data_IF_529621065330
#
_entry.id   IF_529621065330
#
_cell.length_a   1.000
_cell.length_b   1.000
_cell.length_c   1.000
_cell.angle_alpha   90.00
_cell.angle_beta   90.00
_cell.angle_gamma   90.00
#
_symmetry.space_group_name_H-M   'P 1'
#
loop_
_entity.id
_entity.type
_entity.pdbx_description
1 polymer ?
#
# COMPACT_ATOMS: atom_id res chain seq x y z
N UNK A 1 -5.21 -19.27 82.60
CA UNK A 1 -6.28 -20.10 82.86
C UNK A 1 -7.16 -20.69 82.31
N UNK A 2 -7.41 -22.01 82.27
CA UNK A 2 -7.99 -23.05 81.60
C UNK A 2 -9.19 -22.30 80.49
N UNK A 3 -9.34 -23.50 79.45
CA UNK A 3 -9.89 -24.56 78.91
C UNK A 3 -9.71 -24.30 77.62
N UNK A 4 -9.30 -25.90 77.48
CA UNK A 4 -10.26 -27.06 77.52
C UNK A 4 -11.06 -26.84 75.75
N UNK A 5 -10.52 -28.12 74.92
CA UNK A 5 -11.61 -28.26 73.76
C UNK A 5 -10.82 -29.77 73.51
N UNK A 6 -11.86 -30.55 73.66
CA UNK A 6 -11.71 -32.02 73.43
C UNK A 6 -11.87 -32.75 71.59
N UNK A 7 -10.96 -33.35 71.51
CA UNK A 7 -11.06 -34.27 70.01
C UNK A 7 -11.59 -34.36 69.19
N UNK A 8 -11.67 -34.29 68.35
CA UNK A 8 -11.61 -35.39 66.74
C UNK A 8 -10.69 -35.46 66.11
N UNK A 9 -9.77 -36.77 66.27
CA UNK A 9 -9.60 -37.69 65.50
C UNK A 9 -9.06 -37.87 63.90
N UNK A 10 -7.84 -37.74 63.45
CA UNK A 10 -7.38 -39.10 62.24
C UNK A 10 -7.05 -37.98 61.54
N UNK A 11 -6.38 -38.10 60.65
CA UNK A 11 -5.32 -37.99 59.85
C UNK A 11 -3.71 -38.06 59.96
N UNK A 12 -2.83 -39.39 59.95
CA UNK A 12 -1.82 -39.62 59.79
C UNK A 12 -1.18 -39.06 58.91
N UNK A 13 0.40 -38.31 59.26
CA UNK A 13 1.10 -37.39 58.12
C UNK A 13 2.23 -38.44 59.11
N UNK A 14 2.87 -39.58 57.82
CA UNK A 14 4.49 -39.91 58.17
C UNK A 14 4.47 -40.82 56.80
N UNK A 15 5.83 -40.33 56.45
CA UNK A 15 6.74 -41.26 55.51
C UNK A 15 6.39 -41.32 54.13
N UNK A 16 6.76 -40.05 53.13
CA UNK A 16 7.20 -40.47 51.62
C UNK A 16 8.75 -41.37 51.71
N UNK A 17 8.60 -42.60 51.72
CA UNK A 17 9.98 -43.29 50.48
C UNK A 17 8.81 -44.41 50.19
N UNK A 18 8.67 -44.79 49.43
CA UNK A 18 8.52 -46.21 48.56
C UNK A 18 7.71 -45.33 47.15
N UNK A 19 9.82 -46.48 46.14
CA UNK A 19 9.23 -47.40 45.10
C UNK A 19 8.00 -47.24 44.47
N UNK A 20 7.77 -46.34 43.41
CA UNK A 20 6.74 -46.69 42.35
C UNK A 20 7.47 -47.59 41.38
N UNK A 21 6.62 -49.23 41.87
CA UNK A 21 6.56 -50.11 40.88
C UNK A 21 5.45 -49.85 40.42
N UNK A 22 5.26 -49.31 38.73
CA UNK A 22 3.71 -49.30 37.86
C UNK A 22 4.03 -50.84 37.54
N UNK A 23 2.51 -51.75 38.03
CA UNK A 23 1.75 -53.07 37.71
C UNK A 23 1.71 -53.10 36.32
N UNK A 24 2.91 -53.58 35.40
CA UNK A 24 2.91 -53.84 34.28
C UNK A 24 1.76 -55.31 34.49
N UNK A 25 0.63 -55.29 34.16
CA UNK A 25 -0.42 -56.23 33.67
C UNK A 25 0.28 -57.13 32.92
N UNK A 26 0.39 -58.28 33.28
CA UNK A 26 0.66 -59.36 32.02
C UNK A 26 -0.19 -59.68 31.62
N UNK A 27 0.10 -59.59 30.29
CA UNK A 27 -0.54 -59.39 29.43
C UNK A 27 -0.53 -61.04 29.49
N UNK A 28 -1.45 -62.52 28.73
CA UNK A 28 -1.02 -63.89 28.78
C UNK A 28 -0.59 -63.57 26.90
N UNK A 29 0.57 -63.97 26.59
CA UNK A 29 0.98 -64.45 25.45
C UNK A 29 0.29 -65.41 25.17
N UNK A 30 -0.72 -64.97 24.20
CA UNK A 30 -1.46 -65.53 22.94
C UNK A 30 -0.32 -66.46 22.13
N UNK A 31 0.65 -67.17 22.19
CA UNK A 31 1.83 -67.35 20.91
C UNK A 31 1.21 -68.21 20.18
N UNK A 32 0.27 -68.18 19.45
CA UNK A 32 0.07 -68.86 18.28
C UNK A 32 -0.47 -68.63 17.34
N UNK A 33 -0.38 -67.91 16.47
CA UNK A 33 -1.20 -67.36 15.14
C UNK A 33 -0.02 -66.42 14.27
N UNK A 34 0.85 -65.89 13.95
CA UNK A 34 1.24 -64.65 13.79
C UNK A 34 3.27 -64.55 13.69
N UNK A 35 3.81 -66.05 13.71
CA UNK A 35 4.97 -65.56 13.66
C UNK A 35 5.21 -64.57 11.99
N UNK A 36 4.59 -63.27 11.74
CA UNK A 36 4.95 -62.15 10.79
C UNK A 36 4.73 -61.04 10.87
N UNK A 37 3.90 -60.32 12.59
CA UNK A 37 3.93 -59.49 12.82
C UNK A 37 4.98 -58.38 13.10
N UNK A 38 5.13 -57.52 12.46
CA UNK A 38 6.32 -56.16 12.37
C UNK A 38 6.59 -56.14 13.86
N UNK A 39 5.48 -56.24 15.25
CA UNK A 39 5.61 -55.73 16.03
C UNK A 39 6.89 -56.57 16.87
N UNK A 40 7.04 -57.72 16.49
CA UNK A 40 7.58 -59.04 16.92
C UNK A 40 9.15 -58.81 16.59
N UNK A 41 9.46 -57.89 15.18
CA UNK A 41 10.81 -57.87 14.75
C UNK A 41 11.62 -56.72 15.66
N UNK A 42 11.47 -55.92 15.77
CA UNK A 42 11.61 -54.15 16.23
C UNK A 42 10.39 -53.60 16.89
N UNK A 43 10.66 -52.96 17.88
CA UNK A 43 9.59 -52.41 18.10
C UNK A 43 10.24 -50.97 17.39
N UNK A 44 9.24 -50.19 16.96
CA UNK A 44 9.62 -48.69 16.13
C UNK A 44 9.53 -47.68 16.95
N UNK A 45 10.53 -46.63 16.56
CA UNK A 45 10.95 -45.66 17.23
C UNK A 45 9.02 -44.48 17.50
N UNK A 46 10.13 -43.96 18.13
CA UNK A 46 8.57 -42.77 18.34
C UNK A 46 8.29 -41.87 17.06
N UNK A 47 7.16 -42.42 16.33
CA UNK A 47 6.67 -41.35 15.32
C UNK A 47 6.92 -42.48 14.31
N UNK A 48 7.38 -43.61 14.11
CA UNK A 48 8.12 -44.28 12.69
C UNK A 48 6.60 -45.20 12.53
N UNK A 49 6.42 -45.19 10.94
CA UNK A 49 5.55 -46.14 10.81
C UNK A 49 6.07 -47.26 9.87
N UNK A 50 5.85 -48.69 10.56
CA UNK A 50 6.58 -50.07 8.96
C UNK A 50 5.46 -50.38 8.60
N UNK A 51 5.68 -50.54 7.29
CA UNK A 51 4.64 -51.31 6.38
C UNK A 51 5.42 -52.29 5.78
N UNK A 52 4.33 -53.51 5.73
CA UNK A 52 5.12 -54.74 4.88
C UNK A 52 4.72 -54.45 3.50
N UNK A 53 6.14 -54.85 2.59
CA UNK A 53 5.72 -54.97 1.31
C UNK A 53 4.83 -55.78 0.78
N UNK A 54 4.41 -55.92 -0.37
CA UNK A 54 3.64 -57.17 -0.66
C UNK A 54 4.55 -57.53 -1.59
N UNK A 55 5.10 -59.09 -2.08
CA UNK A 55 5.75 -59.45 -3.18
C UNK A 55 5.29 -59.20 -4.37
N UNK A 56 6.04 -58.91 -5.38
CA UNK A 56 5.59 -58.71 -6.98
C UNK A 56 5.70 -59.81 -7.72
N UNK A 57 5.91 -61.03 -6.86
CA UNK A 57 7.12 -62.30 -7.57
C UNK A 57 8.02 -62.25 -6.83
N UNK A 58 9.59 -62.82 -7.38
CA UNK A 58 10.60 -63.06 -6.80
C UNK A 58 11.25 -62.08 -6.85
N UNK A 59 11.07 -61.12 -7.07
CA UNK A 59 11.85 -59.51 -6.28
C UNK A 59 10.65 -58.61 -6.19
N UNK A 60 11.46 -57.78 -4.53
CA UNK A 60 10.99 -57.05 -3.98
C UNK A 60 10.92 -55.72 -4.04
N UNK A 61 10.30 -54.36 -4.70
CA UNK A 61 11.05 -53.18 -5.02
C UNK A 61 10.41 -52.16 -4.11
N UNK A 62 11.19 -51.40 -3.57
CA UNK A 62 10.46 -50.54 -2.76
C UNK A 62 10.07 -48.83 -4.06
N UNK A 63 9.10 -48.69 -3.53
CA UNK A 63 8.98 -47.54 -4.75
C UNK A 63 8.51 -46.82 -3.83
N UNK A 64 9.16 -45.56 -4.12
CA UNK A 64 9.22 -44.25 -3.23
C UNK A 64 7.89 -43.56 -3.25
N UNK A 65 7.18 -43.83 -4.21
CA UNK A 65 5.61 -43.75 -4.58
C UNK A 65 5.17 -44.15 -3.26
N UNK A 66 5.47 -45.29 -2.64
CA UNK A 66 4.65 -46.10 -1.48
C UNK A 66 4.99 -45.56 0.53
N UNK A 67 6.06 -44.13 -0.26
CA UNK A 67 6.21 -43.33 1.21
C UNK A 67 5.26 -42.43 1.25
N UNK A 68 4.58 -42.69 2.50
CA UNK A 68 3.52 -41.13 2.81
C UNK A 68 4.32 -40.51 2.43
N UNK A 69 3.45 -38.98 2.03
CA UNK A 69 4.12 -37.90 1.49
C UNK A 69 5.01 -37.44 2.41
N UNK A 70 5.95 -36.41 2.21
CA UNK A 70 6.99 -35.76 3.81
C UNK A 70 7.33 -36.90 4.54
N UNK A 71 7.51 -38.01 4.22
CA UNK A 71 8.24 -39.35 4.96
C UNK A 71 9.69 -39.56 4.60
N UNK A 72 10.62 -40.02 5.16
CA UNK A 72 11.74 -40.68 5.14
C UNK A 72 11.85 -42.02 5.01
N UNK A 73 12.69 -42.86 4.28
CA UNK A 73 12.44 -44.07 4.78
C UNK A 73 13.45 -44.05 5.94
N UNK A 74 13.56 -44.85 6.93
CA UNK A 74 14.31 -44.78 8.76
C UNK A 74 15.17 -46.12 8.29
N UNK A 75 14.35 -47.01 8.45
CA UNK A 75 15.01 -48.62 8.40
C UNK A 75 13.93 -49.59 7.18
N UNK A 76 14.76 -50.26 6.65
CA UNK A 76 14.23 -51.41 5.43
C UNK A 76 14.90 -53.25 6.62
N UNK A 77 13.81 -53.53 6.75
CA UNK A 77 14.01 -55.16 7.35
C UNK A 77 13.47 -56.18 6.47
N UNK A 78 14.84 -57.06 6.34
CA UNK A 78 14.51 -58.14 5.03
C UNK A 78 14.44 -59.08 5.83
N UNK A 79 14.09 -60.33 5.97
CA UNK A 79 13.59 -61.47 6.51
C UNK A 79 13.44 -62.35 5.75
N UNK A 80 14.70 -63.41 5.60
CA UNK A 80 14.92 -64.45 4.66
C UNK A 80 14.15 -65.95 5.49
N UNK A 81 13.61 -66.52 4.70
CA UNK A 81 12.88 -67.47 4.82
C UNK A 81 13.48 -69.03 4.80
N UNK A 82 13.10 -69.35 6.15
CA UNK A 82 13.23 -71.12 5.70
C UNK A 82 11.89 -71.36 5.64
N UNK A 83 11.24 -72.09 5.48
CA UNK A 83 9.72 -72.29 5.29
C UNK A 83 9.21 -73.26 6.81
N UNK A 84 10.17 -73.25 7.76
CA UNK A 84 9.90 -74.85 8.99
C UNK A 84 10.17 -73.55 10.16
N UNK A 85 9.57 -74.39 11.74
CA UNK A 85 9.92 -73.74 12.78
C UNK A 85 11.45 -73.46 13.24
N UNK A 86 12.20 -73.18 12.62
CA UNK A 86 14.22 -72.59 12.69
C UNK A 86 14.41 -71.68 11.97
N UNK A 87 13.89 -70.26 12.23
CA UNK A 87 14.33 -68.81 12.05
C UNK A 87 15.77 -69.11 12.30
N UNK A 88 17.26 -70.17 11.96
CA UNK A 88 18.33 -69.74 12.19
C UNK A 88 19.18 -69.27 11.53
N UNK A 89 19.02 -68.25 10.63
CA UNK A 89 19.40 -67.32 9.81
C UNK A 89 18.42 -65.85 10.18
N UNK A 90 19.72 -64.97 10.27
CA UNK A 90 19.60 -64.06 11.20
C UNK A 90 18.54 -62.83 10.02
N UNK A 91 17.55 -62.31 11.19
CA UNK A 91 17.28 -60.87 10.83
C UNK A 91 18.23 -59.48 10.35
N UNK A 92 18.44 -59.47 8.82
CA UNK A 92 18.81 -57.95 8.78
C UNK A 92 18.50 -56.86 8.86
N UNK A 93 18.51 -55.84 9.67
CA UNK A 93 17.82 -54.64 9.55
C UNK A 93 19.01 -54.10 9.12
N UNK A 94 18.83 -52.88 7.76
CA UNK A 94 19.54 -51.97 7.03
C UNK A 94 19.15 -50.34 7.29
N UNK A 95 19.97 -49.72 8.12
CA UNK A 95 19.46 -48.36 8.69
C UNK A 95 20.32 -47.47 7.33
N UNK A 96 19.26 -46.20 7.44
CA UNK A 96 19.78 -45.20 6.05
C UNK A 96 20.78 -44.29 6.80
N UNK A 97 21.29 -44.28 7.86
CA UNK A 97 22.46 -44.06 8.29
C UNK A 97 23.82 -44.63 8.54
N UNK A 98 24.62 -44.08 7.69
CA UNK A 98 26.20 -44.68 7.37
C UNK A 98 26.67 -45.21 8.52
N UNK A 99 26.15 -44.14 9.62
CA UNK A 99 27.42 -44.48 10.88
C UNK A 99 26.73 -45.53 11.69
N UNK A 100 25.18 -46.17 11.49
CA UNK A 100 24.87 -47.26 11.69
C UNK A 100 25.38 -48.87 10.78
N UNK A 101 26.58 -49.03 10.36
CA UNK A 101 27.25 -50.63 9.77
C UNK A 101 27.17 -51.16 11.41
N UNK A 102 26.19 -52.13 11.41
CA UNK A 102 26.47 -53.32 11.62
C UNK A 102 27.59 -53.91 11.96
N UNK A 103 28.55 -54.03 13.25
CA UNK A 103 30.10 -54.22 13.59
C UNK A 103 29.79 -55.64 13.10
N UNK A 104 30.55 -55.55 11.59
CA UNK A 104 30.42 -57.24 11.68
C UNK A 104 31.85 -58.28 12.17
N UNK A 105 31.63 -58.67 13.03
CA UNK A 105 31.40 -59.62 14.04
C UNK A 105 30.82 -61.25 13.84
N UNK A 106 31.55 -61.32 12.54
CA UNK A 106 31.19 -62.52 11.77
C UNK A 106 29.64 -62.89 11.31
N UNK A 107 29.26 -63.21 10.29
CA UNK A 107 29.23 -64.92 9.69
C UNK A 107 30.00 -65.17 8.22
N UNK A 108 29.87 -66.32 8.38
CA UNK A 108 30.48 -67.01 6.92
C UNK A 108 29.33 -67.30 5.70
N UNK A 109 28.45 -66.91 6.03
CA UNK A 109 27.34 -66.83 4.70
C UNK A 109 27.19 -65.07 4.24
N UNK A 110 27.99 -65.58 2.48
CA UNK A 110 28.18 -63.97 1.80
C UNK A 110 26.41 -63.54 1.52
N UNK A 111 26.33 -63.01 2.12
CA UNK A 111 24.80 -61.97 1.77
C UNK A 111 25.64 -61.16 0.99
N UNK A 112 25.75 -60.45 -0.19
CA UNK A 112 26.54 -59.13 -0.69
C UNK A 112 25.29 -58.60 -1.04
N UNK A 113 24.59 -57.42 0.19
CA UNK A 113 24.07 -56.55 -0.23
C UNK A 113 24.71 -55.85 -1.72
N UNK A 114 23.52 -56.29 -2.95
CA UNK A 114 23.77 -55.04 -3.50
C UNK A 114 22.86 -54.02 -3.69
N UNK A 115 23.38 -53.40 -2.25
CA UNK A 115 22.63 -52.58 -1.37
C UNK A 115 23.29 -51.07 -2.08
N UNK A 116 23.04 -50.54 -3.52
CA UNK A 116 23.01 -49.33 -3.77
C UNK A 116 21.85 -48.94 -3.39
N UNK A 117 21.88 -48.57 -2.28
CA UNK A 117 20.35 -47.30 -1.59
C UNK A 117 19.44 -46.65 -2.80
N UNK A 118 20.11 -46.80 -3.90
CA UNK A 118 19.49 -45.69 -5.20
C UNK A 118 19.08 -46.75 -6.15
N UNK A 119 19.04 -48.23 -6.07
CA UNK A 119 18.36 -49.82 -6.49
C UNK A 119 17.68 -50.10 -5.54
N UNK A 120 16.25 -49.84 -5.55
CA UNK A 120 14.82 -50.17 -4.71
C UNK A 120 15.26 -51.26 -4.95
N UNK A 121 15.41 -52.44 -5.26
CA UNK A 121 15.26 -53.37 -5.32
C UNK A 121 16.28 -54.78 -4.77
N UNK A 122 15.19 -55.90 -4.47
CA UNK A 122 16.10 -56.78 -3.58
C UNK A 122 15.85 -57.64 -4.33
N UNK A 123 17.43 -58.64 -4.37
CA UNK A 123 17.09 -59.95 -4.83
C UNK A 123 17.67 -60.72 -3.44
N UNK A 124 17.29 -62.65 -3.39
CA UNK A 124 17.86 -63.07 -2.47
C UNK A 124 18.99 -63.74 -3.52
N UNK A 125 20.30 -63.95 -2.86
CA UNK A 125 21.64 -64.87 -3.18
C UNK A 125 20.88 -66.15 -3.67
N UNK A 126 21.66 -66.60 -5.02
CA UNK A 126 20.89 -68.03 -5.34
C UNK A 126 20.79 -68.88 -3.99
N UNK A 127 19.47 -69.62 -4.18
CA UNK A 127 19.34 -70.75 -3.21
C UNK A 127 18.49 -70.48 -1.39
N UNK A 128 18.19 -68.71 -1.57
CA UNK A 128 17.60 -68.66 -0.61
C UNK A 128 16.12 -67.56 -0.81
N UNK A 129 15.21 -67.81 -0.17
CA UNK A 129 13.92 -67.50 -0.19
C UNK A 129 13.62 -65.62 0.65
N UNK A 130 13.58 -64.78 0.24
CA UNK A 130 12.83 -63.51 1.04
C UNK A 130 11.42 -63.50 0.96
N UNK A 131 11.29 -63.97 2.75
CA UNK A 131 9.67 -64.18 2.79
C UNK A 131 9.24 -62.52 3.14
N UNK A 132 9.88 -61.93 3.79
CA UNK A 132 9.11 -60.58 4.00
C UNK A 132 9.94 -59.45 3.67
N UNK A 133 9.36 -58.51 3.60
CA UNK A 133 10.31 -56.92 3.73
C UNK A 133 9.33 -56.10 4.08
N UNK A 134 9.75 -55.29 5.29
CA UNK A 134 9.35 -54.41 5.86
C UNK A 134 10.08 -53.15 5.54
N UNK A 135 9.15 -51.80 5.68
CA UNK A 135 9.94 -50.31 5.62
C UNK A 135 9.36 -49.98 6.51
N UNK A 136 10.49 -49.32 7.22
CA UNK A 136 9.72 -48.03 8.70
C UNK A 136 10.20 -46.81 7.86
N UNK A 137 9.08 -45.56 8.09
CA UNK A 137 9.22 -44.24 7.56
C UNK A 137 8.98 -43.53 8.74
N UNK A 138 9.90 -42.19 9.22
CA UNK A 138 9.50 -41.37 9.75
C UNK A 138 8.83 -39.83 8.70
N UNK A 139 8.32 -39.35 9.83
CA UNK A 139 8.10 -37.54 9.27
C UNK A 139 9.28 -37.27 9.71
N UNK A 140 9.71 -36.61 8.17
CA UNK A 140 10.92 -35.71 8.18
C UNK A 140 10.81 -34.71 8.83
N UNK A 141 12.15 -34.01 9.75
CA UNK A 141 12.40 -33.41 10.58
C UNK A 141 11.46 -32.28 10.43
N UNK A 142 10.62 -31.78 10.61
CA UNK A 142 10.62 -30.25 9.72
C UNK A 142 10.64 -29.38 11.18
N UNK A 143 11.30 -28.25 10.42
CA UNK A 143 11.48 -27.21 10.79
C UNK A 143 10.63 -25.85 10.94
N UNK A 144 10.07 -25.86 12.37
CA UNK A 144 9.14 -25.06 12.74
C UNK A 144 9.30 -23.41 13.04
N UNK A 145 8.65 -22.66 11.88
CA UNK A 145 8.63 -21.91 11.25
C UNK A 145 7.31 -20.49 11.47
N UNK A 146 7.86 -19.24 11.56
CA UNK A 146 7.09 -18.12 12.34
C UNK A 146 6.55 -17.50 11.07
N UNK A 147 5.54 -17.18 9.89
CA UNK A 147 5.20 -16.68 9.42
C UNK A 147 5.39 -15.23 9.48
N UNK A 148 5.35 -13.88 8.83
CA UNK A 148 5.65 -12.72 9.11
C UNK A 148 4.55 -11.68 7.87
N UNK A 149 4.12 -10.77 9.14
CA UNK A 149 2.82 -10.38 8.52
C UNK A 149 3.25 -9.61 7.35
N UNK A 150 2.90 -9.32 6.33
CA UNK A 150 2.88 -8.28 5.03
C UNK A 150 2.58 -7.14 5.90
N UNK A 151 3.18 -5.52 5.39
CA UNK A 151 2.62 -4.58 5.52
C UNK A 151 1.99 -3.98 4.51
N UNK A 152 1.34 -2.80 5.12
CA UNK A 152 -0.24 -1.90 4.14
C UNK A 152 0.47 -1.03 4.01
N UNK A 153 -0.42 -0.28 3.31
CA UNK A 153 -0.03 1.43 3.39
C UNK A 153 -1.49 2.00 2.35
N UNK A 154 -1.96 2.45 2.74
CA UNK A 154 -3.15 3.00 2.57
C UNK A 154 -2.87 4.55 1.60
N UNK A 155 -3.75 5.01 0.70
CA UNK A 155 -3.61 6.20 0.05
C UNK A 155 -3.48 7.31 1.19
N UNK A 156 -2.71 8.42 1.02
CA UNK A 156 -2.77 9.54 1.77
C UNK A 156 -2.64 10.85 0.75
N UNK A 157 -2.97 11.92 1.13
CA UNK A 157 -3.01 13.08 0.64
C UNK A 157 -1.19 13.67 0.48
N UNK A 158 -1.01 13.68 -0.52
CA UNK A 158 0.93 14.33 -0.93
C UNK A 158 0.66 15.86 -1.41
N UNK A 159 -0.63 16.82 -1.54
CA UNK A 159 -0.52 17.91 -2.06
C UNK A 159 -2.09 18.41 -2.18
N UNK A 160 -2.28 19.13 -1.90
CA UNK A 160 -4.06 19.84 -2.61
C UNK A 160 -4.62 18.78 -4.19
N UNK A 161 -5.10 17.89 -4.09
CA UNK A 161 -6.07 17.57 -4.91
C UNK A 161 -5.08 16.55 -5.20
N UNK A 162 -3.77 15.94 -5.02
CA UNK A 162 -3.17 14.85 -5.40
C UNK A 162 -3.25 13.73 -3.68
N UNK A 163 -3.12 12.32 -4.48
CA UNK A 163 -3.36 11.19 -3.02
C UNK A 163 -1.68 10.54 -4.17
N UNK A 164 -1.38 9.83 -3.12
CA UNK A 164 0.14 8.70 -2.83
C UNK A 164 -1.04 7.45 -3.53
N UNK A 165 -0.51 6.52 -4.31
CA UNK A 165 -0.80 5.26 -4.79
C UNK A 165 -0.51 4.52 -3.56
N UNK A 166 -1.67 3.72 -3.10
CA UNK A 166 -2.25 2.50 -2.06
C UNK A 166 -0.97 1.20 -2.14
N UNK A 167 0.00 0.29 -1.38
CA UNK A 167 0.57 -0.35 -1.18
C UNK A 167 0.59 -1.28 0.00
N UNK A 168 1.33 -2.40 -0.70
CA UNK A 168 1.40 -3.63 0.24
C UNK A 168 3.21 -4.33 -0.10
N UNK A 169 3.89 -4.59 0.92
CA UNK A 169 5.29 -5.11 1.32
C UNK A 169 4.76 -6.81 1.98
N UNK A 170 5.18 -7.76 0.44
CA UNK A 170 5.07 -9.50 1.45
C UNK A 170 7.02 -9.37 2.03
N UNK A 171 6.89 -10.14 3.25
CA UNK A 171 8.48 -10.48 4.01
C UNK A 171 8.96 -11.37 2.96
N UNK A 172 10.50 -11.22 2.95
CA UNK A 172 10.71 -12.76 2.86
C UNK A 172 11.41 -13.58 4.47
N UNK A 173 10.38 -14.86 4.41
CA UNK A 173 10.85 -15.37 5.54
C UNK A 173 11.44 -17.03 4.95
N UNK A 174 12.45 -17.04 5.49
CA UNK A 174 12.96 -19.15 5.07
C UNK A 174 12.00 -20.12 5.44
N UNK A 175 11.58 -21.04 4.42
CA UNK A 175 10.94 -22.01 4.64
C UNK A 175 9.16 -21.49 4.14
N UNK A 176 8.66 -20.56 4.09
CA UNK A 176 7.58 -19.36 3.58
C UNK A 176 7.52 -19.40 1.92
N UNK A 177 6.66 -20.00 1.69
CA UNK A 177 5.94 -19.29 0.15
C UNK A 177 4.77 -19.01 0.59
N UNK A 178 4.46 -17.36 0.12
CA UNK A 178 3.27 -16.57 0.32
C UNK A 178 2.10 -16.76 -0.94
N UNK A 179 1.30 -16.77 -0.75
CA UNK A 179 -0.06 -16.44 -1.72
C UNK A 179 -0.61 -15.43 -1.47
N UNK A 180 -1.33 -14.95 -2.06
CA UNK A 180 -2.46 -13.67 -2.41
C UNK A 180 -3.63 -13.99 -2.96
N UNK A 181 -4.90 -13.55 -2.35
CA UNK A 181 -5.81 -13.59 -3.38
C UNK A 181 -6.20 -12.22 -3.18
N UNK A 182 -6.98 -11.13 -4.81
CA UNK A 182 -7.30 -10.18 -4.31
C UNK A 182 -8.58 -9.92 -4.93
N UNK A 183 -9.99 -9.48 -4.05
CA UNK A 183 -11.19 -9.58 -4.18
C UNK A 183 -11.67 -10.79 -4.41
N UNK A 184 -11.24 -11.51 -3.50
CA UNK A 184 -11.73 -12.79 -3.15
C UNK A 184 -11.39 -13.89 -4.81
N UNK A 185 -10.59 -13.57 -5.36
CA UNK A 185 -9.96 -14.48 -6.31
C UNK A 185 -9.35 -15.64 -5.76
N UNK A 186 -9.17 -16.66 -6.78
CA UNK A 186 -8.27 -17.42 -6.26
C UNK A 186 -6.79 -17.28 -5.79
N UNK A 187 -6.00 -17.99 -4.80
CA UNK A 187 -4.99 -17.54 -4.01
C UNK A 187 -4.11 -18.33 -5.05
N UNK A 188 -2.92 -17.68 -5.55
CA UNK A 188 -1.97 -17.54 -6.40
C UNK A 188 -0.67 -17.25 -5.76
N UNK A 189 0.81 -17.57 -5.91
CA UNK A 189 1.81 -17.80 -5.60
C UNK A 189 2.50 -16.18 -5.95
N UNK A 190 2.90 -15.23 -4.76
CA UNK A 190 3.38 -14.50 -4.63
C UNK A 190 5.13 -13.76 -4.27
N UNK A 191 5.87 -13.41 -5.00
CA UNK A 191 7.07 -13.39 -4.33
C UNK A 191 7.11 -12.33 -3.63
N UNK A 192 8.29 -12.33 -2.53
CA UNK A 192 8.50 -11.14 -1.24
C UNK A 192 8.72 -9.82 -2.39
N UNK A 193 8.51 -8.77 -1.76
CA UNK A 193 8.55 -7.50 -2.60
C UNK A 193 7.28 -6.45 -1.90
N UNK A 194 7.34 -5.32 -2.49
CA UNK A 194 6.68 -4.28 -2.93
C UNK A 194 5.36 -3.97 -3.88
N UNK A 195 4.44 -3.56 -3.37
CA UNK A 195 3.84 -3.85 -4.72
C UNK A 195 2.53 -2.40 -4.66
N UNK A 196 2.12 -2.46 -5.96
CA UNK A 196 0.87 -1.03 -5.75
C UNK A 196 -0.54 -1.67 -5.27
N UNK A 197 -1.39 -1.43 -5.09
CA UNK A 197 -2.23 -1.62 -4.71
C UNK A 197 -3.75 -0.38 -5.20
N UNK A 198 -4.82 -1.19 -5.50
CA UNK A 198 -6.09 -0.28 -5.91
C UNK A 198 -7.11 -0.26 -5.20
N UNK A 199 -7.19 1.09 -5.32
CA UNK A 199 -8.39 2.12 -4.20
C UNK A 199 -9.61 1.37 -4.04
N UNK A 200 -10.07 0.68 -3.12
CA UNK A 200 -11.49 0.50 -2.50
C UNK A 200 -11.19 -1.63 -2.77
N UNK A 201 -9.70 -2.03 -3.54
CA UNK A 201 -9.49 -3.16 -3.67
C UNK A 201 -9.31 -4.12 -2.03
N UNK A 202 -9.78 -5.28 -2.06
CA UNK A 202 -9.64 -6.19 -0.71
C UNK A 202 -8.08 -7.42 -0.81
N UNK A 203 -7.41 -7.56 -0.04
CA UNK A 203 -6.02 -8.22 -0.11
C UNK A 203 -5.93 -9.28 0.77
N UNK A 204 -5.83 -10.23 0.32
CA UNK A 204 -5.68 -11.91 1.82
C UNK A 204 -4.21 -12.12 1.19
N UNK A 205 -3.68 -12.57 2.18
CA UNK A 205 -2.61 -13.00 2.05
C UNK A 205 -2.10 -14.33 2.83
N UNK A 206 -1.90 -15.25 2.05
CA UNK A 206 -1.46 -17.27 3.04
C UNK A 206 -0.40 -17.36 2.92
N UNK A 207 0.53 -17.71 4.15
CA UNK A 207 1.50 -18.51 4.36
C UNK A 207 1.35 -19.82 4.07
N UNK A 208 1.75 -20.36 3.11
CA UNK A 208 2.47 -21.81 3.00
C UNK A 208 3.94 -22.41 3.21
N UNK A 209 3.67 -23.63 4.39
CA UNK A 209 5.12 -24.06 4.70
C UNK A 209 5.92 -24.94 3.25
N UNK A 210 7.25 -24.30 2.88
CA UNK A 210 7.93 -25.01 2.07
C UNK A 210 8.45 -26.52 2.48
N UNK A 211 9.06 -27.26 1.88
CA UNK A 211 9.29 -28.77 1.87
C UNK A 211 10.29 -28.63 2.88
N UNK A 212 10.03 -29.43 3.87
CA UNK A 212 10.97 -29.66 5.29
C UNK A 212 10.82 -28.55 6.55
N UNK A 213 9.89 -27.47 5.79
CA UNK A 213 9.05 -26.19 7.28
C UNK A 213 7.90 -26.86 7.32
N UNK A 214 7.84 -26.50 9.00
CA UNK A 214 6.06 -26.38 8.87
C UNK A 214 5.73 -25.03 9.89
N UNK A 215 4.50 -24.68 9.47
CA UNK A 215 4.12 -23.04 10.01
C UNK A 215 3.52 -23.23 11.55
N UNK A 216 4.36 -22.26 12.33
CA UNK A 216 4.04 -22.36 13.70
C UNK A 216 2.81 -21.70 13.69
N UNK A 217 1.91 -21.27 12.92
CA UNK A 217 0.60 -20.98 12.70
C UNK A 217 0.14 -20.73 10.95
N UNK A 218 -1.11 -21.01 10.55
CA UNK A 218 -1.02 -21.05 9.31
C UNK A 218 -2.75 -19.76 8.88
N UNK A 219 -2.47 -18.93 9.70
CA UNK A 219 -3.45 -18.21 9.67
C UNK A 219 -3.03 -17.46 8.54
N UNK A 220 -4.39 -16.99 7.82
CA UNK A 220 -4.70 -16.17 6.77
C UNK A 220 -4.39 -14.75 7.06
N UNK A 221 -3.61 -13.70 6.35
CA UNK A 221 -3.61 -11.95 6.80
C UNK A 221 -4.64 -11.73 5.82
N UNK A 222 -5.73 -10.77 6.60
CA UNK A 222 -6.65 -10.03 5.87
C UNK A 222 -7.75 -10.18 6.32
N UNK A 223 -8.97 -10.09 5.60
CA UNK A 223 -8.77 -8.44 4.57
C UNK A 223 -8.38 -7.47 4.84
N UNK A 224 -7.23 -7.12 4.36
CA UNK A 224 -7.08 -5.30 4.00
C UNK A 224 -7.94 -4.84 3.10
N UNK A 225 -8.46 -3.76 3.39
CA UNK A 225 -9.42 -2.87 2.10
C UNK A 225 -8.47 -1.25 2.10
N UNK A 226 -7.97 -1.20 0.99
CA UNK A 226 -7.06 0.20 0.61
C UNK A 226 -8.24 1.19 0.59
N UNK A 227 -8.28 2.34 1.31
CA UNK A 227 -8.56 3.44 1.27
C UNK A 227 -8.29 4.40 0.21
N UNK A 228 -9.22 5.28 -0.19
CA UNK A 228 -8.92 6.38 -0.71
C UNK A 228 -8.45 7.48 0.25
N UNK A 229 -7.27 8.06 -0.37
CA UNK A 229 -7.19 9.47 0.46
C UNK A 229 -8.13 10.29 -0.27
N UNK A 230 -8.94 11.21 1.13
CA UNK A 230 -9.66 12.28 1.16
C UNK A 230 -9.52 13.34 0.80
N UNK A 231 -8.57 13.72 -0.20
CA UNK A 231 -7.82 14.84 -0.73
C UNK A 231 -8.69 15.63 -1.30
N UNK A 232 -9.13 16.65 -0.24
CA UNK A 232 -10.25 17.38 -0.57
C UNK A 232 -9.54 18.43 -1.67
N UNK A 233 -9.66 18.99 -2.63
CA UNK A 233 -9.32 20.06 -3.54
C UNK A 233 -10.24 21.16 -2.69
N UNK A 234 -9.30 22.03 -1.93
CA UNK A 234 -9.81 23.16 -2.26
C UNK A 234 -10.58 24.21 -3.21
N UNK A 235 -11.73 24.60 -3.21
CA UNK A 235 -12.13 24.87 -4.64
C UNK A 235 -11.08 26.07 -5.10
N UNK A 236 -9.93 25.60 -6.63
CA UNK A 236 -9.41 27.22 -6.87
C UNK A 236 -10.41 28.09 -7.35
N UNK A 237 -10.99 28.85 -6.49
CA UNK A 237 -11.98 29.90 -6.83
C UNK A 237 -11.14 30.92 -7.24
N UNK A 238 -11.33 31.40 -8.59
CA UNK A 238 -10.41 32.09 -9.73
C UNK A 238 -10.34 33.50 -8.63
N UNK A 239 -9.01 33.79 -8.33
CA UNK A 239 -8.57 35.09 -8.09
C UNK A 239 -8.95 36.39 -8.92
N UNK A 240 -9.62 37.30 -8.41
CA UNK A 240 -10.14 38.77 -9.33
C UNK A 240 -9.00 40.13 -9.00
N UNK A 241 -8.72 40.64 -9.85
CA UNK A 241 -8.04 41.91 -10.17
C UNK A 241 -9.17 42.93 -9.98
N UNK A 242 -9.98 43.00 -9.18
CA UNK A 242 -11.10 44.55 -9.62
C UNK A 242 -10.33 45.41 -10.07
N UNK A 243 -11.57 46.72 -11.21
CA UNK A 243 -10.95 47.81 -11.46
C UNK A 243 -11.89 48.71 -12.30
N UNK A 244 -11.03 50.04 -11.75
CA UNK A 244 -11.94 51.09 -11.32
C UNK A 244 -10.72 52.47 -11.73
N UNK A 245 -11.75 53.33 -12.37
CA UNK A 245 -10.90 54.66 -13.17
C UNK A 245 -12.15 55.83 -12.89
N UNK A 246 -11.81 56.95 -13.45
CA UNK A 246 -12.08 58.12 -12.86
C UNK A 246 -12.14 59.17 -14.58
N UNK A 247 -12.53 60.02 -14.53
CA UNK A 247 -12.48 60.99 -15.49
C UNK A 247 -13.06 62.35 -15.04
N UNK A 248 -12.22 63.06 -14.84
CA UNK A 248 -12.71 64.81 -14.16
C UNK A 248 -13.34 65.39 -15.09
N UNK A 249 -14.31 66.22 -13.75
CA UNK A 249 -15.12 67.75 -14.47
C UNK A 249 -14.14 68.71 -15.09
N UNK A 250 -14.76 68.79 -16.67
CA UNK A 250 -14.31 69.41 -17.04
C UNK A 250 -15.28 70.99 -17.40
N UNK A 251 -14.57 72.09 -17.97
CA UNK A 251 -15.77 72.73 -18.27
C UNK A 251 -16.73 72.62 -19.44
N UNK A 252 -18.13 72.82 -19.03
CA UNK A 252 -19.29 72.38 -19.66
C UNK A 252 -19.61 70.63 -20.12
N UNK A 253 -18.70 70.04 -19.21
CA UNK A 253 -18.97 68.42 -19.06
C UNK A 253 -18.72 67.79 -17.81
N UNK A 254 -20.00 67.19 -17.32
CA UNK A 254 -19.70 66.16 -16.10
C UNK A 254 -18.23 64.88 -16.00
N UNK A 255 -17.55 64.88 -14.81
CA UNK A 255 -17.00 63.96 -15.08
C UNK A 255 -17.71 62.70 -14.38
N UNK A 256 -17.32 61.50 -14.55
CA UNK A 256 -17.65 60.08 -14.41
C UNK A 256 -16.58 59.08 -13.46
N UNK A 257 -16.71 58.18 -13.04
CA UNK A 257 -16.39 56.96 -12.88
C UNK A 257 -16.96 55.94 -13.60
N UNK A 258 -16.31 54.89 -13.37
CA UNK A 258 -16.15 53.33 -14.09
C UNK A 258 -15.87 52.22 -13.27
N UNK A 259 -16.83 51.46 -12.73
CA UNK A 259 -16.67 50.54 -11.57
C UNK A 259 -16.61 49.09 -13.00
N UNK A 260 -15.37 48.24 -12.97
CA UNK A 260 -15.84 47.17 -14.05
C UNK A 260 -16.30 46.01 -13.24
N UNK A 261 -16.67 45.50 -14.32
CA UNK A 261 -18.19 44.07 -14.01
C UNK A 261 -16.80 42.65 -14.23
N UNK A 262 -16.47 42.52 -13.05
CA UNK A 262 -15.20 41.48 -12.95
C UNK A 262 -16.34 40.36 -12.47
N UNK A 263 -16.71 39.23 -12.78
CA UNK A 263 -17.58 37.99 -12.23
C UNK A 263 -17.21 37.63 -10.76
N UNK A 264 -18.45 37.79 -9.96
CA UNK A 264 -17.79 37.83 -8.32
C UNK A 264 -17.37 38.80 -7.35
N UNK A 265 -17.00 40.16 -8.28
CA UNK A 265 -16.68 41.64 -7.68
C UNK A 265 -18.00 41.95 -6.99
N UNK A 266 -18.47 42.62 -5.85
CA UNK A 266 -19.19 43.28 -5.59
C UNK A 266 -18.74 44.52 -5.12
N UNK A 267 -19.29 45.93 -5.93
CA UNK A 267 -18.40 47.20 -5.57
C UNK A 267 -19.64 47.97 -4.44
N UNK A 268 -18.86 48.71 -3.12
CA UNK A 268 -19.63 49.50 -2.10
C UNK A 268 -18.71 50.82 -2.48
N UNK A 269 -19.80 51.87 -3.25
CA UNK A 269 -19.03 53.25 -3.26
C UNK A 269 -19.95 53.96 -1.84
N UNK A 270 -19.19 54.65 -1.39
CA UNK A 270 -20.22 55.18 -0.49
C UNK A 270 -20.47 54.09 1.02
N UNK A 271 -20.19 53.01 0.74
CA UNK A 271 -20.28 51.95 1.90
C UNK A 271 -21.72 51.19 1.00
N UNK A 272 -22.41 51.43 0.23
CA UNK A 272 -23.71 51.34 -0.33
C UNK A 272 -23.46 50.66 -1.86
N UNK A 273 -24.05 49.11 -2.11
CA UNK A 273 -23.83 48.31 -2.80
C UNK A 273 -24.48 49.34 -3.94
N UNK A 274 -23.63 49.06 -5.08
CA UNK A 274 -23.47 49.73 -6.38
C UNK A 274 -23.20 48.35 -7.72
N UNK A 275 -24.13 48.22 -8.80
CA UNK A 275 -23.29 47.74 -9.75
C UNK A 275 -22.74 47.90 -10.72
N UNK A 276 -21.73 47.24 -11.00
CA UNK A 276 -20.92 47.92 -12.01
C UNK A 276 -21.49 48.78 -13.24
N UNK A 277 -20.55 49.61 -13.76
CA UNK A 277 -20.85 50.49 -14.57
C UNK A 277 -20.13 52.18 -14.33
N UNK A 278 -20.91 52.86 -15.24
CA UNK A 278 -20.43 54.22 -15.26
C UNK A 278 -21.34 55.69 -14.55
N UNK A 279 -20.79 56.20 -14.01
CA UNK A 279 -21.54 56.83 -13.52
C UNK A 279 -21.11 58.82 -13.11
N UNK A 280 -22.02 59.00 -13.76
CA UNK A 280 -21.36 60.83 -14.21
C UNK A 280 -22.22 61.88 -12.12
N UNK A 281 -20.75 62.97 -12.88
CA UNK A 281 -20.64 63.50 -11.53
C UNK A 281 -20.89 64.88 -11.91
N UNK A 282 -21.57 65.68 -11.57
CA UNK A 282 -21.90 67.38 -12.20
C UNK A 282 -21.36 68.19 -10.98
N UNK A 283 -21.03 68.07 -9.96
CA UNK A 283 -20.81 68.97 -9.08
C UNK A 283 -18.99 68.39 -8.44
N UNK A 284 -18.79 69.35 -7.68
CA UNK A 284 -17.88 68.55 -6.49
C UNK A 284 -17.99 67.69 -5.74
N UNK A 285 -17.51 66.83 -5.49
CA UNK A 285 -17.69 65.44 -4.69
C UNK A 285 -16.06 64.68 -4.35
N UNK A 286 -16.56 64.19 -3.58
CA UNK A 286 -15.39 63.11 -3.13
C UNK A 286 -16.31 61.50 -3.49
N UNK A 287 -15.87 60.31 -4.05
CA UNK A 287 -16.37 59.19 -4.32
C UNK A 287 -15.44 58.16 -4.01
N UNK A 288 -15.68 57.37 -3.02
CA UNK A 288 -15.29 56.05 -2.15
C UNK A 288 -15.65 54.91 -2.88
N UNK A 289 -14.73 54.43 -3.51
CA UNK A 289 -15.24 52.84 -4.43
C UNK A 289 -14.59 51.79 -3.52
N UNK A 290 -15.29 50.67 -3.07
CA UNK A 290 -14.63 49.62 -2.14
C UNK A 290 -14.51 48.32 -3.27
N UNK A 291 -14.29 47.44 -3.37
CA UNK A 291 -14.31 46.08 -4.21
C UNK A 291 -14.08 45.12 -3.11
N UNK A 292 -15.17 44.27 -2.89
CA UNK A 292 -15.06 42.94 -2.55
C UNK A 292 -15.39 41.84 -3.06
N UNK A 293 -15.40 40.30 -3.10
CA UNK A 293 -15.19 39.51 -3.54
C UNK A 293 -16.59 38.57 -2.55
N UNK A 294 -17.47 38.21 -3.82
CA UNK A 294 -18.01 36.52 -3.20
C UNK A 294 -17.29 35.80 -2.57
N UNK A 295 -17.28 35.17 -1.65
CA UNK A 295 -16.36 34.03 -1.44
C UNK A 295 -16.31 33.14 -1.31
N UNK A 296 -17.90 32.49 -2.46
CA UNK A 296 -18.64 31.42 -2.47
C UNK A 296 -18.42 31.14 -4.11
N UNK A 297 -17.75 32.56 -4.75
CA UNK A 297 -17.44 32.72 -6.26
C UNK A 297 -15.91 32.83 -6.64
N UNK A 298 -15.37 33.52 -5.62
CA UNK A 298 -13.94 33.84 -5.93
C UNK A 298 -13.24 34.87 -4.91
N UNK A 299 -11.92 34.43 -4.84
CA UNK A 299 -11.16 35.40 -3.99
C UNK A 299 -10.66 36.56 -4.65
N UNK A 300 -10.10 37.56 -4.01
CA UNK A 300 -9.41 38.54 -4.19
C UNK A 300 -7.54 38.38 -4.29
N UNK A 301 -6.99 38.86 -5.62
CA UNK A 301 -5.84 38.09 -5.07
C UNK A 301 -4.82 39.30 -4.27
N UNK A 302 -3.92 38.87 -3.23
CA UNK A 302 -3.25 39.01 -2.51
C UNK A 302 -2.83 40.40 -2.53
N UNK A 303 -2.58 41.23 -3.57
CA UNK A 303 -2.24 42.60 -3.72
C UNK A 303 -3.09 43.38 -4.19
N UNK A 304 -4.16 42.97 -5.05
CA UNK A 304 -5.67 43.74 -5.68
C UNK A 304 -5.55 44.91 -5.53
N UNK A 305 -5.17 45.82 -5.55
CA UNK A 305 -6.22 46.93 -5.44
C UNK A 305 -7.63 46.77 -4.67
N UNK A 306 -8.10 47.17 -3.77
CA UNK A 306 -9.34 47.10 -3.72
C UNK A 306 -10.53 48.28 -2.58
N UNK A 307 -9.52 49.32 -3.15
CA UNK A 307 -10.28 50.50 -2.61
C UNK A 307 -9.49 51.58 -3.48
N UNK A 308 -10.64 52.55 -3.90
CA UNK A 308 -10.16 53.95 -4.73
C UNK A 308 -11.25 55.15 -4.54
N UNK A 309 -9.96 56.27 -4.37
CA UNK A 309 -10.87 57.54 -3.84
C UNK A 309 -10.84 58.60 -5.18
N UNK A 310 -12.13 58.96 -6.02
CA UNK A 310 -12.11 59.68 -6.57
C UNK A 310 -12.59 61.19 -6.38
N UNK A 311 -11.49 61.87 -6.60
CA UNK A 311 -11.91 63.66 -6.16
C UNK A 311 -12.62 64.19 -7.54
N UNK A 312 -13.63 65.15 -7.43
CA UNK A 312 -13.77 65.59 -8.57
C UNK A 312 -14.27 67.01 -8.02
N UNK A 313 -13.27 68.07 -8.59
CA UNK A 313 -13.46 69.39 -8.48
C UNK A 313 -13.81 70.00 -9.34
N UNK A 314 -14.97 71.15 -9.59
CA UNK A 314 -15.26 72.21 -10.72
C UNK A 314 -14.52 72.93 -10.71
N UNK A 315 -13.97 72.84 -12.13
CA UNK A 315 -12.95 74.07 -12.68
C UNK A 315 -13.18 75.45 -12.51
N UNK A 316 -12.36 76.69 -12.10
CA UNK A 316 -12.63 77.66 -12.61
C UNK A 316 -13.19 77.79 -14.15
N UNK A 317 -14.30 77.94 -14.32
CA UNK A 317 -14.79 77.94 -16.18
C UNK A 317 -15.03 79.73 -16.43
N UNK A 318 -14.28 80.88 -15.54
CA UNK A 318 -14.43 81.94 -15.74
C UNK A 318 -14.15 81.89 -17.44
N UNK A 319 -14.83 82.42 -18.40
CA UNK A 319 -14.84 82.60 -19.59
C UNK A 319 -14.59 84.17 -19.22
N UNK A 320 -13.07 84.61 -19.57
CA UNK A 320 -12.07 85.52 -20.15
C UNK A 320 -13.31 86.22 -20.71
N UNK A 321 -14.30 86.96 -20.87
CA UNK A 321 -14.97 87.68 -21.87
C UNK A 321 -13.69 88.32 -22.41
N UNK A 322 -13.20 88.04 -23.30
CA UNK A 322 -12.28 88.37 -24.31
C UNK A 322 -12.96 89.93 -24.96
N UNK A 323 -13.26 91.16 -23.56
CA UNK A 323 -13.37 92.45 -24.02
C UNK A 323 -12.35 92.64 -25.19
N UNK A 324 -13.22 92.90 -26.76
CA UNK A 324 -12.48 93.51 -27.67
C UNK A 324 -12.41 94.83 -27.17
N UNK A 325 -11.07 95.04 -26.87
CA UNK A 325 -11.23 96.82 -26.33
C UNK A 325 -11.77 97.92 -27.65
N UNK A 326 -12.96 98.75 -27.15
CA UNK A 326 -13.66 99.14 -27.91
C UNK A 326 -13.01 100.17 -29.20
N UNK A 327 -12.76 99.71 -29.89
CA UNK A 327 -12.41 100.75 -31.17
C UNK A 327 -13.59 101.44 -31.48
N UNK A 328 -13.61 102.33 -31.29
CA UNK A 328 -14.16 103.82 -31.85
C UNK A 328 -13.87 104.03 -32.77
N UNK A 329 -14.39 103.05 -34.24
CA UNK A 329 -14.13 103.02 -35.61
C UNK A 329 -15.31 102.71 -35.98
N UNK A 330 -16.34 103.47 -36.43
CA UNK A 330 -17.15 103.60 -36.96
C UNK A 330 -17.06 102.63 -38.10
N UNK A 331 -17.20 101.65 -38.48
CA UNK A 331 -17.40 100.65 -39.74
C UNK A 331 -18.54 101.17 -40.77
N UNK A 332 -17.71 102.08 -41.29
CA UNK A 332 -18.40 102.92 -43.24
C UNK A 332 -18.08 101.58 -43.75
N UNK A 333 -19.39 101.17 -43.78
CA UNK A 333 -19.60 100.50 -45.44
C UNK A 333 -19.64 101.15 -46.68
N UNK A 334 -18.99 101.39 -47.00
CA UNK A 334 -18.84 101.89 -48.77
C UNK A 334 -17.55 101.56 -49.44
N UNK A 335 -17.84 101.00 -50.77
CA UNK A 335 -17.15 100.59 -52.06
C UNK A 335 -16.07 101.33 -52.03
N UNK A 336 -15.11 100.53 -53.01
CA UNK A 336 -14.91 100.47 -53.88
C UNK A 336 -13.98 99.33 -54.52
N UNK A 337 -14.08 99.08 -55.71
CA UNK A 337 -13.62 97.34 -56.57
C UNK A 337 -12.04 97.88 -57.07
N UNK A 338 -11.58 96.35 -56.48
CA UNK A 338 -9.88 96.74 -56.80
C UNK A 338 -9.59 95.01 -56.63
N UNK A 339 -9.21 94.70 -58.24
CA UNK A 339 -8.92 93.91 -58.17
C UNK A 339 -7.52 93.25 -58.06
N UNK A 340 -6.49 91.70 -57.45
CA UNK A 340 -5.74 91.63 -57.87
C UNK A 340 -4.85 91.02 -56.21
N UNK A 341 -4.88 89.75 -56.07
CA UNK A 341 -3.85 88.98 -56.09
C UNK A 341 -2.86 89.38 -54.98
N UNK A 342 -2.41 88.12 -54.21
CA UNK A 342 -1.33 87.74 -53.49
C UNK A 342 -1.63 87.92 -52.18
N UNK A 343 -2.03 87.05 -51.03
CA UNK A 343 -1.08 85.82 -50.80
C UNK A 343 -0.62 85.05 -49.12
N UNK A 344 -0.13 84.49 -49.18
CA UNK A 344 0.39 83.70 -47.66
C UNK A 344 0.19 84.08 -46.58
N UNK A 345 0.32 82.75 -45.84
CA UNK A 345 0.85 82.51 -44.41
C UNK A 345 0.22 82.47 -43.13
N UNK A 346 0.41 81.05 -42.71
CA UNK A 346 0.39 81.03 -41.25
C UNK A 346 -1.03 80.66 -40.65
N UNK A 347 -1.29 79.63 -39.96
CA UNK A 347 -0.82 78.64 -39.07
C UNK A 347 -0.71 77.19 -39.08
N UNK A 348 -0.01 76.16 -38.88
CA UNK A 348 -0.13 75.13 -38.55
C UNK A 348 0.31 74.68 -37.47
N UNK A 349 0.34 73.69 -36.48
CA UNK A 349 0.73 73.43 -35.49
C UNK A 349 -0.41 73.41 -34.37
N UNK A 350 -1.21 72.31 -33.96
CA UNK A 350 -0.13 71.20 -32.73
C UNK A 350 -1.04 69.82 -32.56
N UNK A 351 -1.01 68.83 -33.29
CA UNK A 351 -1.37 67.95 -32.63
C UNK A 351 -0.16 67.40 -31.90
N UNK A 352 -0.43 67.13 -30.30
CA UNK A 352 1.00 66.17 -29.62
C UNK A 352 -0.02 65.45 -28.57
N UNK A 353 0.29 63.83 -29.39
CA UNK A 353 0.87 63.10 -28.81
C UNK A 353 -0.27 62.45 -27.20
N UNK A 354 -0.29 61.33 -27.18
CA UNK A 354 -1.03 61.14 -25.97
C UNK A 354 -1.11 58.97 -25.94
N UNK A 355 0.30 58.44 -26.58
CA UNK A 355 0.66 56.95 -26.34
C UNK A 355 1.54 56.82 -25.34
N UNK A 356 -0.06 56.66 -23.79
CA UNK A 356 0.52 56.19 -22.62
C UNK A 356 0.98 54.42 -22.57
N UNK A 357 2.24 54.24 -21.96
CA UNK A 357 2.66 52.94 -22.55
C UNK A 357 2.17 51.70 -21.59
N UNK A 358 1.56 50.32 -22.54
CA UNK A 358 1.96 49.17 -21.40
C UNK A 358 3.42 48.78 -21.51
N UNK A 359 3.80 48.35 -20.31
CA UNK A 359 4.99 47.37 -19.49
C UNK A 359 4.39 46.35 -19.49
N UNK A 360 4.92 45.75 -20.44
CA UNK A 360 4.80 43.86 -20.09
C UNK A 360 6.10 43.39 -19.56
N UNK A 361 5.92 43.13 -17.92
CA UNK A 361 6.38 41.47 -17.50
C UNK A 361 7.67 41.65 -17.74
N UNK A 362 8.42 41.09 -16.60
CA UNK A 362 9.16 40.22 -16.31
C UNK A 362 8.99 39.14 -14.62
N UNK A 363 8.28 38.31 -14.72
CA UNK A 363 8.12 37.17 -13.35
C UNK A 363 9.83 36.61 -14.09
N UNK A 364 10.45 36.29 -12.56
CA UNK A 364 11.54 35.40 -12.78
C UNK A 364 11.54 34.13 -12.03
N UNK A 365 10.92 33.16 -12.83
CA UNK A 365 11.42 31.98 -11.90
C UNK A 365 13.02 31.84 -11.22
N UNK A 366 12.74 30.98 -10.36
CA UNK A 366 14.11 29.75 -9.92
C UNK A 366 13.37 28.91 -9.09
N UNK A 367 13.71 27.65 -9.40
CA UNK A 367 13.44 26.55 -8.49
C UNK A 367 15.12 26.42 -8.31
N UNK A 368 15.12 25.92 -6.95
CA UNK A 368 15.54 25.10 -6.20
C UNK A 368 15.18 24.45 -4.93
#
# INVERSE_FOLDING_TARGET
MKNSLKKVTASVVTLMFAIGLSLVAAIPASAAGETNNVTYWQTPGTGEICTKVEPGGTTWSLSSAALPAGSSWTKVIVKAGSTGTSVTTENTAYYTDATYKYPAAEPTASWTPVADLASTVFRPASGKDISHVIYCSAPTPSILVTAVSPTFTDAECTESGVSSTPGYTIPTTTGVQYQQSSDGTAFADVAAGSYAAVVGSKLWVKPVAQDGYTLSSSSTFGPHTFSAAGCFEPPTLGLLTPKASSTPIVCGTAGSYTLVNDEGVIWLVDGMEKPAGTYDVSRTSTVRGVATSDPSKAGLEADAQTEWTFAFTQPNCELTTLALPGSNGTLAFTGSNGTLAGGLLLGFILMIFGAGAMMVNHVRRRTN
#
